data_IF_537119783636
#
_entry.id   IF_537119783636
#
_cell.length_a   1.000
_cell.length_b   1.000
_cell.length_c   1.000
_cell.angle_alpha   90.00
_cell.angle_beta   90.00
_cell.angle_gamma   90.00
#
_symmetry.space_group_name_H-M   'P 1'
#
loop_
_entity.id
_entity.type
_entity.pdbx_description
1 polymer ?
#
# COMPACT_ATOMS: atom_id res chain seq x y z
N UNK A 1 3.25 -15.39 9.61
CA UNK A 1 3.30 -13.94 9.70
C UNK A 1 2.47 -12.62 8.76
N UNK A 2 3.56 -12.40 7.67
CA UNK A 2 3.13 -11.79 6.87
C UNK A 2 2.49 -12.21 5.81
N UNK A 3 3.18 -13.57 5.62
CA UNK A 3 2.85 -14.20 4.54
C UNK A 3 1.55 -14.50 4.89
N UNK A 4 0.98 -14.86 5.94
CA UNK A 4 -0.17 -15.68 6.66
C UNK A 4 -1.37 -14.84 6.52
N UNK A 5 -1.16 -13.36 6.62
CA UNK A 5 -2.09 -12.16 6.09
C UNK A 5 -2.14 -12.12 4.68
N UNK A 6 -0.84 -11.71 3.84
CA UNK A 6 -1.21 -11.84 2.24
C UNK A 6 -1.74 -13.17 1.73
N UNK A 7 -1.84 -14.52 2.25
CA UNK A 7 -2.72 -15.69 1.53
C UNK A 7 -4.16 -15.20 2.28
N UNK A 8 -4.79 -14.55 3.74
CA UNK A 8 -5.79 -14.49 4.34
C UNK A 8 -6.41 -13.16 3.11
N UNK A 9 -6.23 -12.41 2.85
CA UNK A 9 -6.24 -11.20 1.82
C UNK A 9 -6.23 -11.43 0.46
N UNK A 10 -6.04 -12.60 -0.12
CA UNK A 10 -5.47 -12.98 -1.31
C UNK A 10 -4.61 -12.19 -2.25
N UNK A 11 -3.58 -11.72 -1.54
CA UNK A 11 -2.53 -10.87 -2.15
C UNK A 11 -0.77 -11.34 -2.09
N UNK A 12 -0.71 -13.00 -1.75
CA UNK A 12 0.13 -13.72 -1.72
C UNK A 12 1.25 -13.27 -3.30
N UNK A 13 0.40 -13.54 -4.39
CA UNK A 13 1.19 -13.06 -5.80
C UNK A 13 0.83 -11.81 -6.60
N UNK A 14 0.95 -11.04 -5.55
CA UNK A 14 0.51 -9.74 -6.20
C UNK A 14 1.50 -8.99 -6.21
N UNK A 15 1.36 -7.43 -7.02
CA UNK A 15 2.55 -6.51 -6.87
C UNK A 15 2.92 -5.69 -6.05
N UNK A 16 4.27 -4.93 -5.79
CA UNK A 16 4.29 -3.73 -5.19
C UNK A 16 4.30 -2.68 -6.15
N UNK A 17 3.80 -1.48 -5.71
CA UNK A 17 3.85 -0.25 -6.09
C UNK A 17 5.03 0.23 -6.30
N UNK A 18 6.11 0.07 -5.99
CA UNK A 18 7.12 0.35 -6.02
C UNK A 18 8.08 0.38 -6.84
N UNK A 19 7.29 -0.96 -7.83
CA UNK A 19 8.50 -1.28 -9.18
C UNK A 19 7.60 -0.40 -10.01
N UNK A 20 6.23 -0.10 -9.49
CA UNK A 20 5.94 0.87 -10.82
C UNK A 20 6.00 2.27 -11.13
N UNK A 21 7.27 3.11 -10.04
CA UNK A 21 6.81 4.40 -9.47
C UNK A 21 8.98 4.02 -9.32
N UNK A 22 9.48 3.40 -10.27
CA UNK A 22 10.90 3.95 -10.53
C UNK A 22 11.61 4.63 -10.88
N UNK A 23 10.99 5.85 -10.83
CA UNK A 23 11.00 7.55 -11.53
C UNK A 23 10.91 8.22 -10.41
N UNK A 24 10.18 8.08 -9.19
CA UNK A 24 10.64 8.69 -7.90
C UNK A 24 11.42 8.56 -7.14
N UNK A 25 12.29 9.85 -6.57
CA UNK A 25 13.34 10.06 -5.87
C UNK A 25 13.72 8.97 -4.78
N UNK A 26 12.79 8.82 -3.88
CA UNK A 26 12.60 7.85 -3.09
C UNK A 26 11.83 6.76 -2.56
N UNK A 27 12.01 6.14 -1.62
CA UNK A 27 10.59 5.58 -0.77
C UNK A 27 9.98 6.19 0.22
N UNK A 28 10.78 7.31 0.63
CA UNK A 28 9.74 8.42 1.54
C UNK A 28 9.06 9.19 1.06
N UNK A 29 9.45 9.66 -0.50
CA UNK A 29 8.75 10.69 -1.50
C UNK A 29 7.39 9.79 -2.03
N UNK A 30 7.72 8.27 -2.41
CA UNK A 30 6.43 7.21 -2.25
C UNK A 30 5.57 7.04 -1.36
N UNK A 31 6.31 6.95 -0.17
CA UNK A 31 5.61 6.52 0.86
C UNK A 31 4.27 8.17 1.40
N UNK A 32 4.73 9.42 1.04
CA UNK A 32 3.77 10.64 1.22
C UNK A 32 2.87 10.57 0.23
N UNK A 33 3.46 10.77 -0.94
CA UNK A 33 2.06 10.05 -2.05
C UNK A 33 1.12 9.42 -1.55
N UNK A 34 1.47 8.11 -1.79
CA UNK A 34 0.78 6.79 -1.22
C UNK A 34 -0.34 7.26 -0.34
N UNK A 35 -0.07 7.95 1.05
CA UNK A 35 -0.82 8.39 1.99
C UNK A 35 -1.78 9.43 1.55
N UNK A 36 -1.00 10.34 0.83
CA UNK A 36 -2.13 11.61 0.24
C UNK A 36 -3.37 10.82 -0.47
N UNK A 37 -2.65 10.05 -1.51
CA UNK A 37 -3.61 9.16 -2.51
C UNK A 37 -5.19 8.52 -1.73
N UNK A 38 -4.32 7.95 -0.42
CA UNK A 38 -5.36 7.14 0.56
C UNK A 38 -6.27 7.51 1.59
N UNK A 39 -5.77 8.59 1.54
CA UNK A 39 -6.59 9.14 1.91
C UNK A 39 -7.36 10.25 1.82
N UNK A 40 -7.69 10.26 0.38
CA UNK A 40 -8.70 11.03 -0.47
C UNK A 40 -10.09 9.80 -0.85
N UNK A 41 -9.87 8.71 -0.60
CA UNK A 41 -10.97 7.32 -0.48
C UNK A 41 -11.75 7.63 0.99
N UNK A 42 -13.16 8.29 0.81
CA UNK A 42 -13.50 8.13 2.07
C UNK A 42 -14.12 6.99 2.68
N UNK A 43 -13.99 6.05 2.36
CA UNK A 43 -14.49 4.27 2.44
C UNK A 43 -13.19 3.55 2.75
N UNK A 44 -12.38 3.82 3.10
CA UNK A 44 -10.56 3.16 2.85
C UNK A 44 -11.19 3.10 4.78
N UNK A 45 -10.55 1.74 4.78
CA UNK A 45 -10.72 1.04 6.17
C UNK A 45 -10.10 0.07 6.59
N UNK A 46 -9.43 0.45 7.86
CA UNK A 46 -8.26 -0.59 8.22
C UNK A 46 -9.11 -1.49 8.84
N UNK A 47 -8.75 -3.14 7.91
CA UNK A 47 -9.34 -4.21 8.42
C UNK A 47 -8.41 -5.05 9.70
N UNK A 48 -7.22 -4.97 9.59
CA UNK A 48 -6.21 -6.02 10.07
C UNK A 48 -4.62 -5.36 10.04
N UNK A 49 -4.14 -5.71 11.55
CA UNK A 49 -2.68 -4.97 11.39
C UNK A 49 -2.02 -6.21 12.23
N UNK A 50 -0.78 -6.08 12.05
CA UNK A 50 0.69 -6.46 12.88
C UNK A 50 1.08 -5.73 13.40
N UNK A 51 1.46 -5.40 14.53
CA UNK A 51 2.24 -3.86 15.10
C UNK A 51 3.34 -4.65 15.80
N UNK A 52 4.78 -4.26 15.65
CA UNK A 52 5.98 -4.48 16.05
C UNK A 52 6.34 -2.93 16.98
N UNK A 53 7.64 -2.96 17.56
CA UNK A 53 7.83 -1.73 17.94
C UNK A 53 8.64 -0.62 17.20
N UNK A 54 8.67 -1.22 15.82
CA UNK A 54 9.41 -0.39 14.77
C UNK A 54 8.39 0.14 13.81
N UNK A 55 7.14 -0.04 14.21
CA UNK A 55 5.85 -0.08 12.76
C UNK A 55 5.04 -1.11 12.32
N UNK A 56 4.58 -1.25 11.64
CA UNK A 56 3.36 -1.89 11.38
C UNK A 56 2.98 -2.35 10.05
N UNK A 57 2.68 -3.60 9.45
CA UNK A 57 1.91 -4.35 8.63
C UNK A 57 0.32 -4.17 9.02
N UNK A 58 -0.47 -3.52 7.49
CA UNK A 58 -2.05 -3.10 7.90
C UNK A 58 -2.38 -3.43 6.57
N UNK A 59 -3.82 -4.21 6.77
CA UNK A 59 -4.60 -4.38 5.69
C UNK A 59 -5.47 -3.40 5.44
N UNK A 60 -6.08 -2.69 4.75
CA UNK A 60 -6.67 -1.44 4.39
C UNK A 60 -7.90 -2.09 3.37
N UNK A 61 -8.91 -1.73 3.17
CA UNK A 61 -9.63 -2.27 2.15
C UNK A 61 -10.73 -0.39 1.82
N UNK A 62 -10.83 -0.40 0.22
CA UNK A 62 -11.50 0.42 -0.37
C UNK A 62 -12.03 0.04 -1.70
N UNK A 63 -13.46 0.32 -2.00
CA UNK A 63 -14.09 -0.08 -3.20
C UNK A 63 -14.02 -1.36 -3.26
N UNK A 64 -14.23 -2.54 -2.01
CA UNK A 64 -13.81 -3.76 -2.21
C UNK A 64 -12.75 -4.33 -2.91
N UNK A 65 -12.01 -3.86 -2.88
CA UNK A 65 -10.34 -4.37 -2.90
C UNK A 65 -9.59 -3.97 -1.76
N UNK A 66 -8.63 -5.16 -1.13
CA UNK A 66 -7.50 -4.72 -0.34
C UNK A 66 -6.12 -4.49 -0.54
N UNK A 67 -5.53 -3.61 -0.10
CA UNK A 67 -4.05 -3.71 -0.28
C UNK A 67 -3.59 -3.71 1.32
N UNK A 68 -2.37 -4.04 1.15
CA UNK A 68 -1.68 -4.65 2.10
C UNK A 68 -0.36 -3.18 1.69
N UNK A 69 -0.28 -2.51 3.03
CA UNK A 69 0.91 -1.97 3.77
C UNK A 69 1.91 -2.04 4.61
N UNK A 70 2.78 -2.11 4.27
CA UNK A 70 4.00 -2.07 5.26
C UNK A 70 4.61 -0.52 5.35
N UNK A 71 4.48 0.05 7.03
CA UNK A 71 4.71 1.44 7.33
C UNK A 71 5.53 1.38 8.61
N UNK A 72 7.05 1.32 8.55
CA UNK A 72 7.72 1.10 9.36
C UNK A 72 8.97 2.38 9.30
N UNK A 73 9.79 2.47 10.82
CA UNK A 73 10.73 3.44 10.60
C UNK A 73 11.62 2.77 9.32
N UNK A 74 11.95 1.66 9.00
CA UNK A 74 12.72 1.40 8.02
C UNK A 74 12.41 1.24 6.23
N UNK A 75 11.48 0.37 6.03
CA UNK A 75 10.83 0.70 5.05
C UNK A 75 9.21 1.14 4.67
N UNK A 76 8.83 0.87 3.34
CA UNK A 76 7.22 1.21 3.11
C UNK A 76 7.22 0.47 2.12
N UNK A 77 6.14 -0.12 1.73
CA UNK A 77 5.74 -1.03 0.58
C UNK A 77 4.15 -1.59 0.84
N UNK A 78 3.87 -0.73 -0.76
CA UNK A 78 2.06 -0.98 -0.73
C UNK A 78 2.04 -1.97 -1.70
N UNK A 79 1.33 -3.28 -1.61
CA UNK A 79 1.29 -4.46 -2.28
C UNK A 79 -0.77 -4.49 -2.28
N UNK A 80 -1.15 -4.94 -3.60
CA UNK A 80 -2.52 -4.74 -4.18
C UNK A 80 -2.60 -5.65 -5.18
N UNK A 81 -3.63 -5.83 -5.99
CA UNK A 81 -4.06 -6.47 -7.68
C UNK A 81 -3.52 -5.33 -8.36
N UNK A 82 -3.11 -5.69 -9.59
CA UNK A 82 -2.71 -5.10 -10.92
C UNK A 82 -3.60 -3.66 -10.83
N UNK A 83 -4.91 -4.03 -11.09
CA UNK A 83 -5.69 -2.68 -11.23
C UNK A 83 -5.88 -1.65 -9.83
N UNK A 84 -5.65 -2.31 -8.95
CA UNK A 84 -5.55 -1.41 -7.92
C UNK A 84 -4.59 -0.37 -7.56
N UNK A 85 -3.44 -0.71 -8.16
CA UNK A 85 -1.56 0.07 -7.99
C UNK A 85 -1.89 0.33 -9.71
N UNK A 86 -2.57 0.12 -10.42
CA UNK A 86 -2.62 1.14 -11.82
C UNK A 86 -3.53 2.46 -11.74
N UNK A 87 -4.57 2.54 -10.57
CA UNK A 87 -5.09 3.22 -10.26
C UNK A 87 -4.52 4.65 -9.36
N UNK A 88 -3.58 3.85 -8.57
CA UNK A 88 -3.01 4.37 -7.69
C UNK A 88 -1.97 5.08 -8.11
N UNK A 89 -0.97 4.51 -9.31
CA UNK A 89 -0.02 5.10 -9.99
C UNK A 89 -0.12 6.25 -10.45
N UNK A 90 -1.85 6.15 -11.44
CA UNK A 90 -1.84 7.28 -11.71
C UNK A 90 -2.16 8.28 -11.54
N UNK A 91 -3.08 8.41 -9.87
CA UNK A 91 -2.93 9.49 -9.17
C UNK A 91 -2.02 9.83 -8.07
N UNK A 92 -1.13 9.09 -8.31
CA UNK A 92 0.28 9.48 -7.57
C UNK A 92 0.92 10.68 -8.36
N UNK A 93 1.05 9.90 -9.51
CA UNK A 93 1.81 10.63 -11.05
C UNK A 93 1.14 11.81 -10.92
N UNK A 94 -0.22 12.00 -10.95
CA UNK A 94 -0.95 13.08 -10.73
C UNK A 94 -0.93 14.30 -9.77
N UNK A 95 -0.10 13.78 -9.02
CA UNK A 95 -0.20 15.01 -7.62
C UNK A 95 1.52 15.33 -7.78
N UNK A 96 2.54 14.90 -8.79
CA UNK A 96 3.86 15.27 -9.07
C UNK A 96 3.88 15.98 -10.06
#
# INVERSE_FOLDING_TARGET
MIEEMLLKYGLTNESSILSMLDDFGDEGEVREYCWQVLRTYPDLKKEDWIIGIEGGDYIYSFNGNYIFITDDIWSFNLIACQPVLDLLVEKIKSLR
#
